data_IF_601953744381
#
_entry.id   IF_601953744381
#
_cell.length_a   1.000
_cell.length_b   1.000
_cell.length_c   1.000
_cell.angle_alpha   90.00
_cell.angle_beta   90.00
_cell.angle_gamma   90.00
#
_symmetry.space_group_name_H-M   'P 1'
#
loop_
_entity.id
_entity.type
_entity.pdbx_description
1 polymer ?
#
# COMPACT_ATOMS: atom_id res chain seq x y z
N UNK A 1 0.18 -36.31 -33.02
CA UNK A 1 1.58 -37.21 -32.82
C UNK A 1 2.17 -35.92 -32.78
N UNK A 2 3.30 -35.69 -31.34
CA UNK A 2 4.20 -34.77 -30.81
C UNK A 2 3.92 -34.42 -29.42
N UNK A 3 4.09 -34.90 -28.39
CA UNK A 3 3.76 -34.77 -26.91
C UNK A 3 5.17 -34.18 -26.46
N UNK A 4 4.52 -32.70 -26.05
CA UNK A 4 5.99 -31.84 -25.51
C UNK A 4 6.14 -32.15 -24.07
N UNK A 5 7.17 -33.35 -24.30
CA UNK A 5 7.90 -33.91 -23.00
C UNK A 5 8.68 -32.42 -22.01
N UNK A 6 7.82 -31.35 -21.36
CA UNK A 6 8.58 -30.65 -19.92
C UNK A 6 9.80 -31.18 -19.46
N UNK A 7 11.15 -31.23 -19.96
CA UNK A 7 12.04 -32.00 -19.12
C UNK A 7 12.74 -30.60 -18.10
N UNK A 8 11.98 -30.98 -16.73
CA UNK A 8 12.64 -29.94 -15.66
C UNK A 8 14.39 -30.95 -15.06
N UNK A 9 15.34 -29.57 -15.65
CA UNK A 9 16.28 -30.01 -14.79
C UNK A 9 16.89 -29.69 -13.77
N UNK A 10 16.72 -30.91 -12.96
CA UNK A 10 17.11 -30.58 -11.51
C UNK A 10 18.55 -30.77 -11.35
N UNK A 11 19.43 -29.84 -11.27
CA UNK A 11 21.04 -29.76 -11.37
C UNK A 11 21.22 -30.28 -9.90
N UNK A 12 22.18 -31.72 -10.14
CA UNK A 12 22.49 -32.75 -8.93
C UNK A 12 23.38 -32.05 -7.70
N UNK A 13 22.68 -32.10 -6.37
CA UNK A 13 23.79 -31.56 -5.44
C UNK A 13 24.41 -32.99 -4.73
N UNK A 14 25.42 -33.70 -4.80
CA UNK A 14 25.98 -34.77 -4.01
C UNK A 14 26.71 -34.37 -2.99
N UNK A 15 25.82 -34.47 -1.72
CA UNK A 15 26.39 -34.97 -0.26
C UNK A 15 25.83 -36.25 0.12
N UNK A 16 26.33 -37.33 -0.06
CA UNK A 16 25.72 -38.23 0.92
C UNK A 16 25.76 -38.80 2.42
N UNK A 17 25.28 -39.40 3.40
CA UNK A 17 25.46 -39.88 4.08
C UNK A 17 24.84 -39.47 5.70
N UNK A 18 23.31 -39.93 6.11
CA UNK A 18 23.42 -40.97 7.22
C UNK A 18 21.80 -41.32 7.00
N UNK A 19 21.43 -42.58 7.52
CA UNK A 19 20.27 -43.29 7.53
C UNK A 19 19.52 -43.04 8.61
N UNK A 20 18.14 -42.59 8.08
CA UNK A 20 17.57 -42.50 8.75
C UNK A 20 15.81 -42.58 8.28
N UNK A 21 14.99 -43.47 7.85
CA UNK A 21 13.50 -44.01 8.33
C UNK A 21 12.89 -42.64 7.14
N UNK A 22 12.48 -43.34 5.73
CA UNK A 22 11.35 -43.55 5.32
C UNK A 22 9.81 -43.26 6.17
N UNK A 23 9.65 -42.86 6.60
CA UNK A 23 7.81 -42.67 6.70
C UNK A 23 7.22 -41.10 6.54
N UNK A 24 6.29 -41.40 5.47
CA UNK A 24 5.67 -40.60 4.90
C UNK A 24 4.29 -40.85 5.72
N UNK A 25 4.17 -40.18 6.58
CA UNK A 25 3.10 -40.10 7.14
C UNK A 25 1.53 -38.89 6.64
N UNK A 26 1.07 -39.49 5.63
CA UNK A 26 0.09 -39.02 5.23
C UNK A 26 -1.52 -39.34 6.54
N UNK A 27 -1.55 -38.10 7.19
CA UNK A 27 -2.92 -37.87 8.33
C UNK A 27 -1.83 -36.38 8.65
N UNK A 28 -2.73 -35.04 8.09
CA UNK A 28 -3.34 -33.81 8.77
C UNK A 28 -4.11 -33.19 7.94
N UNK A 29 -5.59 -33.99 8.62
CA UNK A 29 -7.06 -33.37 7.65
C UNK A 29 -7.17 -31.38 9.06
N UNK A 30 -6.63 -30.41 8.62
CA UNK A 30 -7.40 -29.80 8.38
C UNK A 30 -8.23 -29.01 7.24
N UNK A 31 -9.18 -29.65 6.52
CA UNK A 31 -10.10 -29.16 6.28
C UNK A 31 -11.52 -29.91 6.39
N UNK A 32 -12.69 -29.24 6.98
CA UNK A 32 -13.60 -29.09 7.22
C UNK A 32 -14.32 -29.18 5.90
N UNK A 33 -14.95 -29.90 5.79
CA UNK A 33 -16.34 -29.93 4.49
C UNK A 33 -17.39 -29.96 5.81
N UNK A 34 -18.80 -29.18 4.89
CA UNK A 34 -19.15 -28.91 3.64
C UNK A 34 -20.68 -28.10 4.16
N UNK A 35 -21.07 -27.93 2.92
CA UNK A 35 -22.27 -27.53 2.74
C UNK A 35 -23.30 -26.64 3.62
N UNK A 36 -23.78 -25.35 2.96
CA UNK A 36 -24.90 -25.46 2.02
C UNK A 36 -26.59 -25.00 2.84
N UNK A 37 -27.23 -24.01 2.29
CA UNK A 37 -27.98 -24.03 1.80
C UNK A 37 -29.19 -23.06 2.99
N UNK A 38 -29.90 -21.73 2.35
CA UNK A 38 -31.22 -21.43 2.30
C UNK A 38 -31.34 -20.71 3.87
N UNK A 39 -31.58 -19.56 3.96
CA UNK A 39 -33.03 -18.96 4.51
C UNK A 39 -33.01 -18.00 6.00
N UNK A 40 -33.74 -16.77 5.77
CA UNK A 40 -34.81 -16.28 6.48
C UNK A 40 -34.15 -16.04 8.28
N UNK A 41 -35.20 -14.61 8.07
CA UNK A 41 -35.70 -14.93 9.26
C UNK A 41 -35.74 -14.00 10.72
N UNK A 42 -36.79 -13.11 10.78
CA UNK A 42 -36.81 -12.64 12.53
C UNK A 42 -38.10 -13.50 13.14
N UNK A 43 -37.55 -13.22 14.42
CA UNK A 43 -38.35 -14.31 15.24
C UNK A 43 -37.81 -14.03 16.68
N UNK A 44 -38.56 -13.40 17.58
CA UNK A 44 -38.11 -13.05 18.80
C UNK A 44 -38.42 -14.19 19.71
N UNK A 45 -37.86 -14.35 20.91
CA UNK A 45 -39.00 -14.24 22.31
C UNK A 45 -37.69 -14.48 23.50
N UNK A 46 -37.94 -13.77 24.67
CA UNK A 46 -37.96 -14.59 26.07
C UNK A 46 -36.72 -14.98 26.48
N UNK A 47 -35.83 -14.20 27.41
CA UNK A 47 -35.52 -14.68 28.14
C UNK A 47 -35.52 -13.96 30.02
N UNK A 48 -36.11 -13.52 30.60
CA UNK A 48 -36.00 -13.36 32.25
C UNK A 48 -35.13 -14.15 33.00
N UNK A 49 -34.61 -13.92 34.20
CA UNK A 49 -34.49 -12.66 34.86
C UNK A 49 -32.87 -13.17 35.62
N UNK A 50 -32.54 -12.20 35.98
CA UNK A 50 -30.85 -12.13 37.32
C UNK A 50 -31.20 -11.16 38.21
N UNK A 51 -31.38 -11.51 39.14
CA UNK A 51 -31.42 -11.24 40.89
C UNK A 51 -30.23 -10.02 41.50
N UNK A 52 -31.10 -8.91 41.91
CA UNK A 52 -29.98 -8.06 42.43
C UNK A 52 -30.72 -7.02 42.88
N UNK A 53 -31.33 -7.42 44.51
CA UNK A 53 -31.87 -5.89 45.48
C UNK A 53 -31.11 -4.90 45.70
N UNK A 54 -31.75 -3.79 45.58
CA UNK A 54 -31.72 -2.97 47.03
C UNK A 54 -32.91 -2.44 47.47
N UNK A 55 -33.12 -2.33 48.74
CA UNK A 55 -33.71 -1.87 49.37
C UNK A 55 -33.68 -0.27 50.06
N UNK A 56 -34.97 0.24 50.11
CA UNK A 56 -35.10 1.19 51.46
C UNK A 56 -36.54 2.36 51.27
N UNK A 57 -37.45 2.35 51.97
CA UNK A 57 -38.22 3.58 52.56
C UNK A 57 -39.40 3.97 52.09
N UNK A 58 -40.57 3.79 52.64
CA UNK A 58 -41.72 4.07 52.15
C UNK A 58 -42.26 5.53 52.80
N UNK A 59 -42.39 6.14 52.48
CA UNK A 59 -43.15 7.55 52.44
C UNK A 59 -44.77 7.66 51.84
N UNK A 60 -45.71 8.03 52.23
CA UNK A 60 -47.10 8.64 52.07
C UNK A 60 -47.27 9.98 51.22
N UNK A 61 -48.02 10.30 50.64
CA UNK A 61 -48.94 11.68 50.31
C UNK A 61 -48.97 10.95 48.52
N UNK A 62 -50.35 11.12 48.00
CA UNK A 62 -51.97 11.73 48.34
C UNK A 62 -52.34 12.03 46.75
N UNK A 63 -53.22 11.77 46.51
CA UNK A 63 -53.63 12.27 45.13
C UNK A 63 -55.29 10.94 44.46
N UNK A 64 -56.46 11.70 44.97
CA UNK A 64 -57.76 11.27 44.71
C UNK A 64 -58.09 10.65 43.19
N UNK A 65 -58.44 9.87 42.09
CA UNK A 65 -59.78 9.41 42.80
C UNK A 65 -60.44 10.13 41.07
N UNK A 66 -60.90 9.31 39.98
CA UNK A 66 -61.62 8.79 39.71
C UNK A 66 -62.47 7.96 38.66
N UNK A 67 -62.20 7.07 38.87
CA UNK A 67 -62.86 5.92 37.78
C UNK A 67 -64.48 6.54 37.29
N UNK A 68 -64.72 6.35 36.33
CA UNK A 68 -66.06 6.90 35.45
C UNK A 68 -66.76 5.28 34.84
N UNK A 69 -67.44 4.60 35.74
CA UNK A 69 -67.83 3.67 35.64
C UNK A 69 -69.80 4.72 34.84
N UNK A 70 -70.07 4.16 33.86
CA UNK A 70 -71.42 4.52 32.78
C UNK A 70 -72.17 5.48 33.39
N UNK A 71 -72.66 6.16 32.08
CA UNK A 71 -73.76 6.87 31.94
C UNK A 71 -74.23 5.88 30.48
N UNK A 72 -75.10 5.28 30.07
CA UNK A 72 -76.27 5.17 29.08
C UNK A 72 -77.35 6.36 29.35
N UNK A 73 -76.70 7.14 28.16
CA UNK A 73 -77.52 8.16 27.88
C UNK A 73 -78.76 8.09 27.19
N UNK A 74 -79.93 8.55 28.04
CA UNK A 74 -81.36 8.13 27.11
C UNK A 74 -81.94 9.24 26.64
N UNK A 75 -81.21 10.34 26.75
CA UNK A 75 -81.55 11.52 25.87
C UNK A 75 -82.07 11.50 24.77
N UNK A 76 -83.10 12.94 24.87
CA UNK A 76 -84.06 12.53 23.09
C UNK A 76 -82.93 13.35 22.04
N UNK A 77 -82.94 12.05 20.78
CA UNK A 77 -82.72 12.28 19.08
C UNK A 77 -82.48 14.23 19.19
N UNK A 78 -80.73 14.58 19.43
CA UNK A 78 -80.60 15.67 18.61
C UNK A 78 -81.05 15.83 17.34
N UNK A 79 -81.93 17.06 16.97
CA UNK A 79 -82.37 17.21 15.82
C UNK A 79 -81.62 18.49 15.72
N UNK A 80 -80.76 18.97 15.78
CA UNK A 80 -79.56 20.13 15.36
C UNK A 80 -79.66 20.24 13.55
N UNK A 81 -79.30 21.19 13.64
CA UNK A 81 -78.88 21.40 11.86
C UNK A 81 -77.91 20.71 11.85
N UNK A 82 -77.69 19.59 10.08
CA UNK A 82 -76.32 18.58 10.34
C UNK A 82 -75.15 19.43 10.15
N UNK A 83 -74.98 19.23 11.59
CA UNK A 83 -73.35 19.38 11.70
C UNK A 83 -72.77 19.36 10.14
N UNK A 84 -72.13 20.46 9.77
CA UNK A 84 -71.28 20.40 8.74
C UNK A 84 -69.99 20.24 9.36
N UNK A 85 -69.69 19.03 10.17
CA UNK A 85 -68.68 18.46 11.00
C UNK A 85 -67.11 18.96 9.91
N UNK A 86 -66.51 19.69 10.37
CA UNK A 86 -65.13 19.94 10.42
C UNK A 86 -64.81 18.54 10.68
N UNK A 87 -65.01 17.55 9.63
CA UNK A 87 -64.13 15.63 10.08
C UNK A 87 -63.02 16.09 11.33
N UNK A 88 -63.38 15.20 12.08
CA UNK A 88 -62.62 15.17 12.63
C UNK A 88 -61.49 14.07 12.76
N UNK A 89 -60.11 14.89 12.28
CA UNK A 89 -59.04 13.63 11.80
C UNK A 89 -59.21 12.42 13.30
N UNK A 90 -59.13 11.33 11.81
CA UNK A 90 -59.15 10.13 12.56
C UNK A 90 -60.46 9.08 13.06
N UNK A 91 -61.48 9.98 12.37
CA UNK A 91 -63.05 9.37 12.38
C UNK A 91 -63.29 8.41 11.73
N UNK A 92 -62.08 7.78 10.26
CA UNK A 92 -62.62 6.69 9.02
C UNK A 92 -63.58 7.44 8.31
N UNK A 93 -63.87 8.82 8.15
CA UNK A 93 -64.45 9.35 7.21
C UNK A 93 -63.89 10.73 6.59
N UNK A 94 -63.26 10.87 5.08
CA UNK A 94 -62.35 11.60 4.74
C UNK A 94 -63.27 13.16 4.39
N UNK A 95 -63.30 14.21 5.78
CA UNK A 95 -64.07 15.54 5.49
C UNK A 95 -63.37 16.24 4.95
N UNK A 96 -64.12 17.64 4.89
CA UNK A 96 -63.95 18.50 3.46
C UNK A 96 -62.56 19.59 3.83
N UNK A 97 -61.71 18.83 4.97
CA UNK A 97 -60.43 19.62 5.64
C UNK A 97 -59.50 18.67 5.38
N UNK A 98 -59.47 17.18 5.31
CA UNK A 98 -58.56 16.27 5.35
C UNK A 98 -58.25 15.67 3.72
N UNK A 99 -56.55 15.61 3.88
CA UNK A 99 -56.60 15.07 2.61
C UNK A 99 -56.27 13.38 2.39
N UNK A 100 -56.57 12.40 3.85
CA UNK A 100 -56.90 11.77 4.15
C UNK A 100 -57.49 10.97 5.16
N UNK A 101 -58.23 9.72 5.53
CA UNK A 101 -58.46 9.58 6.47
C UNK A 101 -58.42 7.76 6.96
N UNK A 102 -57.03 7.44 7.70
CA UNK A 102 -57.07 6.00 8.02
C UNK A 102 -58.13 5.83 9.81
N UNK A 103 -58.38 6.95 9.98
CA UNK A 103 -59.57 6.47 11.73
C UNK A 103 -58.43 6.40 12.57
N UNK A 104 -58.35 5.48 13.66
CA UNK A 104 -57.47 5.36 14.61
C UNK A 104 -56.07 4.87 13.92
N UNK A 105 -56.00 4.53 12.94
CA UNK A 105 -54.70 3.91 12.07
C UNK A 105 -53.79 4.97 11.28
N UNK A 106 -54.35 6.31 11.38
CA UNK A 106 -53.26 7.31 11.09
C UNK A 106 -52.33 7.79 12.16
N UNK A 107 -51.31 7.91 11.34
CA UNK A 107 -49.65 8.06 12.12
C UNK A 107 -48.83 8.51 11.59
N UNK A 108 -47.69 8.49 12.25
CA UNK A 108 -46.57 9.54 11.83
C UNK A 108 -45.78 8.61 10.43
N UNK A 109 -45.67 7.26 10.78
CA UNK A 109 -45.60 5.76 9.83
C UNK A 109 -46.35 5.77 9.22
N UNK A 110 -47.31 5.74 8.62
CA UNK A 110 -48.43 5.52 8.37
C UNK A 110 -49.44 6.59 6.85
N UNK A 111 -49.52 5.82 5.42
CA UNK A 111 -50.03 6.57 4.77
C UNK A 111 -50.71 7.30 4.99
N UNK A 112 -51.21 7.99 6.17
CA UNK A 112 -52.42 8.91 6.84
C UNK A 112 -51.90 9.71 7.87
N UNK A 113 -50.93 11.08 8.14
CA UNK A 113 -50.49 11.38 9.02
C UNK A 113 -51.51 11.62 10.89
N UNK A 114 -51.09 12.28 11.86
CA UNK A 114 -52.31 12.53 12.56
C UNK A 114 -53.04 13.81 12.51
N UNK A 115 -52.53 14.77 11.38
CA UNK A 115 -53.30 16.00 10.69
C UNK A 115 -53.99 15.85 9.40
N UNK A 116 -54.10 14.06 9.68
CA UNK A 116 -54.88 13.79 8.25
C UNK A 116 -54.62 14.48 6.90
N UNK A 117 -52.96 14.78 6.62
CA UNK A 117 -52.34 15.05 5.67
C UNK A 117 -51.52 13.67 5.20
N UNK A 118 -51.35 13.56 3.68
CA UNK A 118 -50.71 12.28 3.47
C UNK A 118 -49.30 12.33 3.56
N UNK A 119 -49.13 10.82 3.99
CA UNK A 119 -47.27 10.92 3.92
C UNK A 119 -47.09 10.98 2.31
N UNK A 120 -46.11 12.09 2.90
CA UNK A 120 -45.17 12.08 1.42
C UNK A 120 -43.60 12.31 1.67
N UNK A 121 -42.87 12.05 0.43
CA UNK A 121 -41.44 11.99 0.30
C UNK A 121 -41.10 13.61 0.86
N UNK A 122 -40.02 14.02 2.02
CA UNK A 122 -39.81 15.43 2.13
C UNK A 122 -40.76 15.95 3.29
N UNK A 123 -41.35 15.19 4.01
CA UNK A 123 -42.32 15.30 5.09
C UNK A 123 -41.35 15.23 6.43
N UNK A 124 -40.30 14.64 6.57
CA UNK A 124 -39.86 14.02 7.41
C UNK A 124 -40.03 12.76 8.44
N UNK A 125 -41.11 12.12 7.72
CA UNK A 125 -41.68 10.53 8.49
C UNK A 125 -41.44 9.64 7.32
N UNK A 126 -40.74 8.59 7.31
CA UNK A 126 -41.15 7.89 6.84
C UNK A 126 -42.19 6.86 6.72
N UNK A 127 -43.24 7.27 5.27
CA UNK A 127 -44.14 6.03 5.36
C UNK A 127 -43.98 4.88 4.72
N UNK A 128 -45.16 4.01 4.63
CA UNK A 128 -45.21 2.83 4.14
C UNK A 128 -44.55 2.87 2.49
N UNK A 129 -43.82 1.86 2.65
CA UNK A 129 -42.55 1.62 1.61
C UNK A 129 -41.81 2.37 1.09
N UNK A 130 -41.45 3.58 2.04
CA UNK A 130 -40.41 4.81 1.96
C UNK A 130 -39.58 4.13 3.36
N UNK A 131 -38.60 3.77 3.14
CA UNK A 131 -37.62 3.24 4.15
C UNK A 131 -36.74 4.56 4.87
N UNK A 132 -36.59 5.72 4.53
CA UNK A 132 -36.17 6.84 4.61
C UNK A 132 -37.17 8.30 4.23
N UNK A 133 -36.77 8.97 5.65
CA UNK A 133 -37.17 10.47 4.45
C UNK A 133 -36.20 11.80 5.69
N UNK A 134 -36.31 12.36 5.27
CA UNK A 134 -35.12 13.53 6.18
C UNK A 134 -35.61 14.66 5.89
N UNK A 135 -37.04 14.54 5.15
CA UNK A 135 -38.00 16.18 5.75
C UNK A 135 -37.19 17.29 4.66
N UNK A 136 -36.38 16.92 3.28
CA UNK A 136 -36.07 17.76 2.37
C UNK A 136 -35.87 17.58 1.34
N UNK A 137 -35.87 18.27 0.71
CA UNK A 137 -35.85 18.07 -1.12
C UNK A 137 -34.42 18.39 -1.65
N UNK A 138 -33.23 17.66 -1.06
CA UNK A 138 -32.04 17.63 -1.78
C UNK A 138 -31.57 16.27 -1.59
N UNK A 139 -31.03 15.71 -3.07
CA UNK A 139 -31.20 14.47 -3.40
C UNK A 139 -29.60 14.30 -2.87
N UNK A 140 -28.80 14.84 -2.40
CA UNK A 140 -27.42 14.54 -2.00
C UNK A 140 -27.04 14.56 -0.67
N UNK A 141 -28.21 13.88 -0.26
CA UNK A 141 -27.86 13.55 1.86
C UNK A 141 -28.06 12.17 1.79
N UNK A 142 -28.52 11.37 3.23
CA UNK A 142 -29.15 10.31 3.25
C UNK A 142 -30.05 9.78 2.91
N UNK A 143 -31.18 10.61 2.11
CA UNK A 143 -32.32 10.37 1.68
C UNK A 143 -32.84 10.84 0.46
N UNK A 144 -32.48 10.67 -0.48
CA UNK A 144 -33.03 11.13 -2.13
C UNK A 144 -34.57 11.32 -1.61
N UNK A 145 -34.39 12.16 -2.65
CA UNK A 145 -36.33 12.47 -2.97
C UNK A 145 -37.15 11.85 -3.79
N UNK A 146 -36.79 10.72 -3.91
CA UNK A 146 -37.30 9.21 -3.97
C UNK A 146 -37.94 8.37 -2.67
N UNK A 147 -37.35 8.90 -1.35
CA UNK A 147 -37.39 8.34 -0.27
C UNK A 147 -36.71 6.66 -0.50
N UNK A 148 -35.76 6.80 -1.17
CA UNK A 148 -34.48 5.56 -0.96
C UNK A 148 -33.39 5.95 -0.24
N UNK A 149 -32.99 5.16 0.44
CA UNK A 149 -31.64 5.77 0.99
C UNK A 149 -30.65 5.87 0.01
N UNK A 150 -29.00 6.79 0.24
CA UNK A 150 -28.11 6.74 0.05
C UNK A 150 -27.48 5.48 -0.38
N UNK A 151 -27.19 5.16 -1.77
CA UNK A 151 -26.63 4.34 -2.07
C UNK A 151 -25.67 4.09 -3.35
N UNK A 152 -24.52 3.27 -2.91
CA UNK A 152 -23.18 3.78 -4.08
C UNK A 152 -23.95 3.14 -5.27
N UNK A 153 -23.64 3.93 -6.40
CA UNK A 153 -23.94 3.62 -8.29
C UNK A 153 -25.40 4.11 -8.47
N UNK A 154 -26.24 5.04 -7.45
CA UNK A 154 -27.16 5.56 -7.90
C UNK A 154 -27.46 6.87 -8.63
N UNK A 155 -26.45 7.55 -9.04
CA UNK A 155 -25.99 8.06 -10.45
C UNK A 155 -25.79 10.34 -9.42
N UNK A 156 -25.87 9.73 -7.91
CA UNK A 156 -25.31 11.12 -7.29
C UNK A 156 -24.15 10.60 -6.26
N UNK A 157 -23.64 11.62 -6.00
CA UNK A 157 -22.45 11.48 -5.05
C UNK A 157 -23.40 11.97 -3.71
N UNK A 158 -23.80 11.17 -2.68
CA UNK A 158 -23.96 11.34 -1.36
C UNK A 158 -22.99 11.80 -0.78
N UNK A 159 -23.43 12.22 0.85
CA UNK A 159 -22.60 12.64 1.73
C UNK A 159 -21.09 12.39 2.48
N UNK A 160 -21.24 10.84 2.35
CA UNK A 160 -20.46 9.54 2.90
C UNK A 160 -19.80 9.05 1.49
N UNK A 161 -20.38 9.21 0.64
CA UNK A 161 -19.42 8.90 -0.84
C UNK A 161 -18.60 9.97 -1.01
N UNK A 162 -17.38 9.18 -1.52
CA UNK A 162 -16.15 10.09 -1.87
C UNK A 162 -16.89 10.21 -3.50
N UNK A 163 -16.81 9.32 -4.24
CA UNK A 163 -17.59 9.15 -5.74
C UNK A 163 -18.53 7.95 -5.93
N UNK A 164 -19.66 8.32 -7.16
CA UNK A 164 -20.57 7.48 -7.47
C UNK A 164 -20.28 6.94 -8.81
N UNK A 165 -20.49 4.89 -9.06
CA UNK A 165 -20.25 4.73 -9.87
C UNK A 165 -20.68 4.79 -11.66
N UNK A 166 -22.23 5.42 -11.31
CA UNK A 166 -22.63 5.63 -12.30
C UNK A 166 -22.93 7.21 -12.82
N UNK A 167 -22.73 8.12 -12.14
CA UNK A 167 -22.43 9.73 -11.91
C UNK A 167 -21.96 9.82 -13.74
N UNK A 168 -21.84 10.76 -13.76
CA UNK A 168 -21.59 10.90 -15.28
C UNK A 168 -20.08 10.93 -15.96
N UNK A 169 -19.54 11.47 -14.58
CA UNK A 169 -18.00 11.36 -14.36
C UNK A 169 -17.73 10.01 -13.60
N UNK A 170 -17.82 8.74 -13.86
CA UNK A 170 -17.13 7.62 -13.00
C UNK A 170 -15.72 8.02 -12.96
N UNK A 171 -15.45 8.65 -11.33
CA UNK A 171 -13.91 8.68 -11.23
C UNK A 171 -13.43 7.46 -11.68
N UNK A 172 -12.10 7.07 -12.28
CA UNK A 172 -11.80 5.73 -13.02
C UNK A 172 -11.48 4.84 -11.53
N UNK A 173 -11.36 5.25 -10.10
CA UNK A 173 -10.81 4.71 -9.08
C UNK A 173 -12.14 4.73 -7.81
N UNK A 174 -13.25 4.33 -7.90
CA UNK A 174 -14.20 4.67 -7.45
C UNK A 174 -14.48 2.38 -7.07
N UNK A 175 -14.65 2.87 -6.02
CA UNK A 175 -15.03 1.14 -5.17
C UNK A 175 -16.34 1.11 -5.34
N UNK A 176 -16.57 -0.29 -5.46
CA UNK A 176 -17.79 -0.67 -4.81
C UNK A 176 -18.44 -0.19 -3.55
N UNK A 177 -18.06 0.27 -2.84
CA UNK A 177 -18.44 0.86 -1.54
C UNK A 177 -18.24 2.80 -1.40
N UNK A 178 -18.28 3.23 -2.52
CA UNK A 178 -18.31 4.72 -2.86
C UNK A 178 -17.13 4.82 -2.44
N UNK A 179 -16.02 4.43 -2.37
CA UNK A 179 -14.68 5.42 -1.55
C UNK A 179 -13.64 5.43 -3.14
N UNK A 180 -12.76 5.68 -2.40
CA UNK A 180 -11.74 6.57 -3.78
C UNK A 180 -10.84 5.20 -3.63
N UNK A 181 -10.43 4.35 -4.31
CA UNK A 181 -9.51 3.15 -3.98
C UNK A 181 -8.13 4.72 -4.38
N UNK A 182 -6.90 4.17 -3.58
CA UNK A 182 -5.89 4.91 -3.25
C UNK A 182 -5.04 3.96 -3.16
N UNK A 183 -3.87 4.36 -3.67
CA UNK A 183 -2.29 3.19 -4.19
C UNK A 183 -2.10 2.92 -2.81
N UNK A 184 -1.64 2.13 -2.71
CA UNK A 184 -1.03 1.00 -1.14
C UNK A 184 -2.30 0.84 0.03
N UNK A 185 -3.85 1.00 -0.13
CA UNK A 185 -4.75 0.75 0.20
C UNK A 185 -5.16 -0.81 0.46
N UNK A 186 -4.38 -1.90 -0.39
CA UNK A 186 -5.01 -3.21 -0.15
C UNK A 186 -5.80 -3.44 -1.12
N UNK A 187 -6.03 -3.08 -2.45
CA UNK A 187 -7.16 -3.17 -2.94
C UNK A 187 -6.79 -2.68 -4.48
N UNK A 188 -5.94 -3.58 -5.31
CA UNK A 188 -5.93 -3.29 -6.94
C UNK A 188 -7.16 -2.92 -7.34
N UNK A 189 -7.43 -2.27 -7.96
CA UNK A 189 -8.30 -1.51 -8.92
C UNK A 189 -8.43 -0.42 -9.97
N UNK A 190 -9.08 -0.66 -10.85
CA UNK A 190 -8.99 0.49 -12.24
C UNK A 190 -8.14 0.38 -12.59
N UNK A 191 -6.72 1.53 -12.56
CA UNK A 191 -5.54 1.90 -13.38
C UNK A 191 -4.67 1.40 -12.59
N UNK A 192 -4.87 0.42 -11.62
CA UNK A 192 -3.07 0.01 -10.58
C UNK A 192 -2.48 -1.23 -11.48
N UNK A 193 -1.66 -1.14 -11.58
CA UNK A 193 -0.92 -2.56 -12.24
C UNK A 193 -1.08 -3.57 -10.87
N UNK A 194 -0.49 -2.74 -9.60
CA UNK A 194 -0.26 -3.62 -8.15
C UNK A 194 -1.05 -3.00 -7.31
N UNK A 195 -1.25 -3.45 -6.09
CA UNK A 195 -1.32 -2.56 -5.23
C UNK A 195 -1.37 -3.91 -3.92
N UNK A 196 -0.08 -3.44 -2.83
CA UNK A 196 0.14 -4.64 -2.22
C UNK A 196 -0.19 -3.82 -0.66
N UNK A 197 -0.78 -3.30 -0.57
CA UNK A 197 -1.14 -2.50 1.09
C UNK A 197 -0.12 -1.97 1.53
N UNK A 198 0.75 -1.19 0.98
CA UNK A 198 1.85 -0.76 2.03
C UNK A 198 2.65 0.18 1.05
N UNK A 199 3.38 1.27 1.79
CA UNK A 199 3.97 2.02 1.20
C UNK A 199 5.84 1.80 0.85
N UNK A 200 5.81 0.51 0.51
CA UNK A 200 7.38 0.44 0.83
C UNK A 200 7.49 -0.10 -0.93
N UNK A 201 8.49 0.77 -1.18
CA UNK A 201 8.68 0.51 -2.79
C UNK A 201 9.88 -0.23 -2.82
N UNK A 202 10.46 -0.92 -1.89
CA UNK A 202 11.72 -2.14 -1.92
C UNK A 202 10.63 -3.25 -2.15
N UNK A 203 10.08 -3.58 -2.87
CA UNK A 203 9.26 -4.69 -2.80
C UNK A 203 8.70 -4.56 -4.71
N UNK A 204 7.82 -5.72 -4.96
CA UNK A 204 6.54 -5.86 -6.18
C UNK A 204 6.05 -5.02 -6.73
N UNK A 205 5.37 -3.84 -5.79
CA UNK A 205 4.77 -2.39 -6.31
C UNK A 205 5.49 -1.40 -5.58
N UNK A 206 5.84 -0.33 -6.83
CA UNK A 206 6.10 0.81 -6.16
C UNK A 206 5.56 1.82 -6.81
N UNK A 207 5.69 3.13 -5.37
CA UNK A 207 5.12 4.29 -6.35
C UNK A 207 3.78 4.44 -6.50
N UNK A 208 3.20 5.23 -7.57
CA UNK A 208 1.73 5.00 -7.79
C UNK A 208 1.34 3.48 -8.11
N UNK A 209 1.59 2.25 -7.68
CA UNK A 209 0.85 1.28 -8.00
C UNK A 209 1.30 0.85 -9.47
N UNK A 210 2.83 0.87 -9.74
CA UNK A 210 3.40 0.04 -10.66
C UNK A 210 3.88 -0.90 -10.11
N UNK A 211 3.81 -1.69 -11.26
CA UNK A 211 4.96 -3.19 -11.00
C UNK A 211 6.05 -2.48 -10.93
N UNK A 212 7.25 -3.20 -10.11
CA UNK A 212 8.07 -2.85 -10.19
C UNK A 212 9.09 -3.57 -11.36
N UNK A 213 10.27 -2.57 -11.65
CA UNK A 213 11.45 -3.04 -13.01
C UNK A 213 12.59 -2.82 -12.57
N UNK A 214 13.30 -3.49 -13.07
CA UNK A 214 14.61 -3.22 -13.04
C UNK A 214 14.82 -1.33 -13.73
N UNK A 215 15.75 -0.96 -12.98
CA UNK A 215 15.76 0.73 -13.50
C UNK A 215 14.86 1.91 -12.95
N UNK A 216 13.80 1.25 -12.22
CA UNK A 216 13.01 2.06 -11.79
C UNK A 216 13.14 2.79 -10.40
N UNK A 217 14.56 2.76 -10.24
CA UNK A 217 15.37 3.50 -8.89
C UNK A 217 14.99 3.14 -7.79
N UNK A 218 14.26 1.46 -7.64
CA UNK A 218 14.05 0.69 -6.27
C UNK A 218 15.05 -0.01 -5.62
N UNK A 219 15.31 -0.67 -5.07
CA UNK A 219 16.35 -1.93 -4.41
C UNK A 219 15.49 -3.12 -3.82
N UNK A 220 15.17 -4.28 -5.03
CA UNK A 220 14.23 -5.18 -4.14
C UNK A 220 15.07 -6.71 -4.20
N UNK A 221 15.66 -6.39 -2.56
CA UNK A 221 16.21 -7.51 -1.90
C UNK A 221 16.09 -8.60 -2.55
N UNK A 222 16.92 -9.72 -3.27
CA UNK A 222 16.51 -11.03 -3.41
C UNK A 222 16.10 -11.31 -5.14
N UNK A 223 15.58 -10.20 -5.26
CA UNK A 223 14.76 -10.45 -6.89
C UNK A 223 15.85 -9.86 -8.06
N UNK A 224 16.43 -8.96 -7.60
CA UNK A 224 17.64 -8.23 -8.21
C UNK A 224 18.72 -7.95 -7.25
N UNK A 225 20.11 -7.76 -7.96
CA UNK A 225 21.33 -7.53 -7.25
C UNK A 225 21.47 -6.10 -6.93
N UNK A 226 21.15 -5.36 -7.94
CA UNK A 226 21.42 -3.72 -8.21
C UNK A 226 20.32 -3.22 -8.70
N UNK A 227 20.23 -1.41 -8.68
CA UNK A 227 19.59 -0.92 -9.30
C UNK A 227 19.85 0.22 -9.84
N UNK A 228 20.23 0.84 -11.13
CA UNK A 228 20.90 1.48 -11.93
C UNK A 228 20.62 2.78 -11.57
N UNK A 229 19.17 3.61 -11.08
CA UNK A 229 18.71 4.43 -10.24
C UNK A 229 19.30 4.64 -8.80
N UNK A 230 19.62 3.31 -8.07
CA UNK A 230 20.40 3.41 -6.88
C UNK A 230 21.82 3.29 -6.75
N UNK A 231 22.06 3.76 -5.54
CA UNK A 231 24.06 4.19 -5.81
C UNK A 231 24.01 2.82 -4.93
N UNK A 232 25.19 2.21 -5.71
CA UNK A 232 25.82 0.80 -5.04
C UNK A 232 26.78 1.22 -4.02
N UNK A 233 26.30 0.13 -3.15
CA UNK A 233 27.08 -0.20 -1.99
C UNK A 233 28.09 -0.76 -2.00
N UNK A 234 28.11 -1.86 -2.97
CA UNK A 234 29.08 -2.76 -2.86
C UNK A 234 30.48 -1.96 -3.71
N UNK A 235 31.40 -2.64 -3.38
CA UNK A 235 32.65 -2.66 -3.84
C UNK A 235 33.58 -3.82 -4.80
N UNK A 236 34.34 -3.80 -5.21
CA UNK A 236 35.35 -4.51 -6.04
C UNK A 236 35.83 -5.39 -5.35
N UNK A 237 36.33 -4.79 -3.92
CA UNK A 237 37.08 -5.79 -2.75
C UNK A 237 35.98 -6.81 -2.54
N UNK A 238 34.26 -6.66 -2.15
CA UNK A 238 33.34 -7.76 -2.06
C UNK A 238 33.33 -9.03 -3.12
N UNK A 239 34.09 -8.47 -4.13
CA UNK A 239 33.93 -9.43 -5.19
C UNK A 239 35.56 -10.02 -5.48
N UNK A 240 36.75 -9.51 -4.51
CA UNK A 240 37.57 -10.15 -4.24
C UNK A 240 38.76 -9.48 -5.29
N UNK A 241 38.24 -8.37 -5.63
CA UNK A 241 38.98 -7.55 -6.16
C UNK A 241 40.49 -5.97 -5.61
N UNK A 242 40.73 -5.75 -5.97
CA UNK A 242 41.51 -4.84 -5.15
C UNK A 242 41.58 -3.39 -5.47
N UNK A 243 40.85 -2.68 -6.86
CA UNK A 243 41.04 -1.05 -7.22
C UNK A 243 39.28 -1.67 -8.63
N UNK A 244 39.03 -0.36 -9.23
CA UNK A 244 38.14 0.00 -10.08
C UNK A 244 36.72 -0.15 -9.18
N UNK A 245 35.59 -0.42 -10.34
CA UNK A 245 34.43 0.27 -9.63
C UNK A 245 33.44 -0.80 -10.01
N UNK A 246 32.38 -1.12 -9.03
CA UNK A 246 31.47 -2.10 -10.04
C UNK A 246 30.38 -1.29 -10.52
N UNK A 247 29.74 -1.88 -11.56
CA UNK A 247 28.64 -1.30 -11.80
C UNK A 247 27.43 -1.96 -12.01
N UNK A 248 26.06 -1.14 -11.92
CA UNK A 248 24.64 -1.99 -12.16
C UNK A 248 24.59 -1.74 -13.91
N UNK A 249 24.02 -3.16 -14.35
CA UNK A 249 24.04 -3.23 -15.33
C UNK A 249 22.29 -3.05 -15.69
N UNK A 250 21.80 -3.15 -17.08
CA UNK A 250 20.39 -2.56 -17.41
C UNK A 250 19.27 -4.26 -17.04
N UNK A 251 19.92 -4.96 -16.67
CA UNK A 251 19.56 -6.62 -16.10
C UNK A 251 19.81 -6.49 -14.90
N UNK A 252 19.89 -5.59 -13.99
CA UNK A 252 19.64 -5.35 -12.54
C UNK A 252 20.73 -6.83 -12.12
N UNK A 253 22.01 -6.66 -12.72
CA UNK A 253 23.20 -7.38 -12.23
C UNK A 253 23.78 -7.14 -12.09
N UNK A 254 25.33 -6.68 -11.28
CA UNK A 254 26.31 -6.69 -10.88
C UNK A 254 27.25 -6.71 -12.04
N UNK A 255 27.81 -5.80 -12.83
CA UNK A 255 29.22 -6.07 -13.44
C UNK A 255 30.12 -5.59 -12.42
N UNK A 256 31.24 -6.30 -12.62
CA UNK A 256 32.42 -6.66 -11.96
C UNK A 256 33.25 -6.03 -13.15
N UNK A 257 33.50 -5.70 -14.35
CA UNK A 257 34.21 -6.07 -16.19
C UNK A 257 35.20 -4.41 -15.36
N UNK A 258 35.12 -3.85 -14.99
CA UNK A 258 35.59 -2.43 -14.43
C UNK A 258 36.16 -2.69 -12.75
N UNK A 259 36.22 -3.96 -12.54
CA UNK A 259 37.18 -4.22 -11.29
C UNK A 259 38.33 -4.90 -11.34
N UNK A 260 39.74 -4.58 -10.97
CA UNK A 260 40.83 -4.95 -11.30
C UNK A 260 41.36 -5.23 -9.61
N UNK A 261 42.50 -6.61 -10.65
CA UNK A 261 43.23 -7.34 -9.49
C UNK A 261 44.86 -7.10 -9.65
N UNK A 262 45.45 -6.32 -8.53
CA UNK A 262 46.82 -6.18 -8.83
C UNK A 262 47.66 -7.52 -8.54
N UNK A 263 48.56 -7.70 -9.82
CA UNK A 263 49.25 -8.72 -9.91
C UNK A 263 48.99 -9.99 -10.66
N UNK A 264 47.85 -9.70 -11.44
CA UNK A 264 47.46 -10.72 -12.44
C UNK A 264 48.24 -11.07 -13.78
N UNK A 265 49.76 -10.48 -13.84
CA UNK A 265 50.04 -9.95 -14.75
C UNK A 265 50.16 -9.44 -16.12
N UNK A 266 48.96 -8.35 -16.05
CA UNK A 266 48.60 -7.58 -17.05
C UNK A 266 47.98 -6.17 -16.72
N UNK A 267 48.66 -4.93 -17.36
CA UNK A 267 48.00 -3.41 -16.66
C UNK A 267 46.72 -3.72 -17.26
N UNK A 268 45.44 -3.46 -16.63
CA UNK A 268 44.33 -2.71 -16.99
C UNK A 268 43.36 -2.07 -16.36
N UNK A 269 42.51 -1.21 -17.17
CA UNK A 269 41.80 -0.35 -16.40
C UNK A 269 42.48 0.86 -15.86
N UNK A 270 42.26 0.98 -14.48
CA UNK A 270 42.59 2.02 -13.39
C UNK A 270 43.99 1.45 -12.83
N UNK A 271 44.76 0.64 -13.01
CA UNK A 271 46.29 0.19 -12.43
C UNK A 271 47.02 1.09 -13.27
N UNK A 272 48.02 1.28 -12.35
CA UNK A 272 49.13 2.42 -13.18
C UNK A 272 50.13 1.32 -13.66
N UNK A 273 50.16 0.07 -13.09
CA UNK A 273 51.35 -0.89 -12.75
C UNK A 273 50.76 -2.98 -11.89
N UNK A 274 51.41 -3.54 -12.72
CA UNK A 274 51.23 -4.74 -12.65
C UNK A 274 52.73 -5.69 -11.77
N UNK A 275 52.69 -6.44 -10.57
CA UNK A 275 53.85 -7.02 -10.20
C UNK A 275 54.75 -6.98 -11.26
N UNK A 276 55.99 -6.48 -11.37
CA UNK A 276 57.33 -6.64 -12.08
C UNK A 276 56.72 -6.08 -13.56
N UNK A 277 55.57 -5.88 -13.81
CA UNK A 277 55.18 -4.66 -15.10
C UNK A 277 54.99 -3.57 -14.81
N UNK A 278 55.60 -2.74 -15.27
CA UNK A 278 55.22 -0.88 -14.95
C UNK A 278 54.83 -1.05 -16.80
N UNK A 279 53.79 0.07 -16.13
CA UNK A 279 53.11 0.69 -16.87
C UNK A 279 54.10 1.28 -18.77
N UNK A 280 53.19 1.60 -19.31
CA UNK A 280 54.16 2.63 -20.49
C UNK A 280 55.27 3.64 -19.75
N UNK A 281 54.77 3.85 -18.14
CA UNK A 281 55.33 4.85 -17.34
C UNK A 281 57.11 4.52 -16.85
N UNK A 282 57.99 5.41 -17.84
CA UNK A 282 59.25 6.04 -17.33
C UNK A 282 59.83 6.34 -16.35
N UNK A 283 60.73 6.79 -15.57
CA UNK A 283 60.86 8.46 -15.41
C UNK A 283 60.76 8.92 -16.20
N UNK A 284 61.26 9.02 -17.68
CA UNK A 284 61.25 10.01 -18.46
C UNK A 284 59.99 10.05 -18.87
N UNK A 285 59.01 9.57 -19.45
CA UNK A 285 57.51 9.68 -19.63
C UNK A 285 57.01 10.76 -18.06
N UNK A 286 56.91 10.60 -16.68
CA UNK A 286 56.88 11.42 -15.99
C UNK A 286 57.25 12.73 -15.51
N UNK A 287 58.28 12.78 -16.32
CA UNK A 287 59.33 14.42 -16.41
C UNK A 287 59.99 13.75 -15.08
N UNK A 288 60.74 12.95 -14.61
CA UNK A 288 62.06 13.17 -14.10
C UNK A 288 63.54 12.45 -14.79
N UNK A 289 64.44 12.49 -14.56
CA UNK A 289 65.27 12.02 -15.69
C UNK A 289 65.86 10.85 -14.58
N UNK A 290 66.04 9.63 -15.35
CA UNK A 290 66.59 8.37 -14.29
C UNK A 290 66.47 7.18 -15.32
N UNK A 291 67.02 5.81 -14.66
CA UNK A 291 66.71 4.59 -15.53
C UNK A 291 66.50 3.90 -13.89
N UNK A 292 65.34 4.35 -13.39
CA UNK A 292 65.36 3.41 -12.06
C UNK A 292 64.11 2.54 -12.22
N UNK A 293 64.19 1.53 -11.87
CA UNK A 293 62.81 0.58 -11.82
C UNK A 293 61.88 1.48 -11.38
N UNK A 294 60.78 1.94 -12.08
CA UNK A 294 59.45 1.94 -11.27
C UNK A 294 58.55 0.67 -10.34
N UNK A 295 58.60 0.77 -9.29
CA UNK A 295 58.33 -0.27 -8.73
C UNK A 295 56.58 -0.43 -8.29
N UNK A 296 55.86 -1.69 -8.56
CA UNK A 296 54.57 -1.30 -8.36
C UNK A 296 54.44 -1.94 -6.36
N UNK A 297 53.75 -1.17 -6.03
CA UNK A 297 52.77 -1.50 -4.70
C UNK A 297 52.46 -2.26 -5.04
N UNK A 298 52.05 -2.90 -3.76
CA UNK A 298 50.93 -4.34 -3.77
C UNK A 298 49.41 -3.94 -3.64
N UNK A 299 49.45 -2.37 -3.73
CA UNK A 299 47.81 -1.95 -4.17
C UNK A 299 48.26 -0.87 -5.31
N UNK A 300 49.20 -1.27 -6.28
CA UNK A 300 49.04 -1.05 -7.66
C UNK A 300 49.16 0.27 -7.83
N UNK A 301 49.99 0.52 -6.85
CA UNK A 301 50.81 2.71 -6.55
C UNK A 301 51.98 2.66 -7.85
N UNK A 302 52.26 3.13 -8.58
CA UNK A 302 53.43 3.23 -8.94
C UNK A 302 54.05 3.91 -7.90
N UNK A 303 55.31 3.09 -7.60
CA UNK A 303 56.54 3.79 -6.21
C UNK A 303 57.75 3.65 -7.21
N UNK A 304 58.10 5.37 -7.56
CA UNK A 304 59.28 5.20 -8.06
C UNK A 304 60.32 5.14 -7.25
N UNK A 305 61.43 4.51 -7.58
CA UNK A 305 62.80 4.37 -6.92
C UNK A 305 63.63 5.85 -6.52
N UNK A 306 63.22 6.79 -5.37
CA UNK A 306 63.84 7.63 -5.53
C UNK A 306 65.56 8.38 -5.44
N UNK A 307 66.20 7.15 -5.69
CA UNK A 307 67.39 7.26 -5.86
C UNK A 307 67.50 6.93 -7.43
N UNK A 308 67.46 6.89 -8.23
CA UNK A 308 66.96 6.81 -9.55
C UNK A 308 66.12 7.64 -10.60
N UNK A 309 64.94 7.69 -10.13
CA UNK A 309 63.81 8.52 -10.76
C UNK A 309 64.63 10.28 -10.14
N UNK A 310 64.98 11.07 -10.47
CA UNK A 310 65.24 12.45 -10.14
C UNK A 310 64.60 13.41 -11.31
N UNK A 311 63.92 14.85 -10.34
CA UNK A 311 63.58 15.74 -10.73
C UNK A 311 64.40 16.69 -11.72
N UNK A 312 63.86 17.17 -13.03
CA UNK A 312 64.76 17.41 -14.14
C UNK A 312 65.35 18.93 -13.48
N UNK A 313 65.09 19.13 -12.35
CA UNK A 313 65.59 20.65 -12.05
C UNK A 313 67.65 20.27 -11.15
N UNK A 314 67.16 18.96 -10.60
CA UNK A 314 68.60 18.43 -9.62
C UNK A 314 69.34 16.93 -10.16
N UNK A 315 69.73 17.34 -11.76
CA UNK A 315 70.34 16.14 -12.63
C UNK A 315 71.59 15.85 -11.49
N UNK A 316 71.79 14.55 -10.81
CA UNK A 316 73.40 14.45 -10.42
C UNK A 316 73.87 13.18 -11.49
N UNK A 317 74.46 13.91 -12.09
CA UNK A 317 75.36 12.71 -13.28
C UNK A 317 76.91 12.41 -12.55
N UNK A 318 77.39 10.92 -12.96
CA UNK A 318 78.52 10.42 -13.50
C UNK A 318 79.16 11.02 -14.18
N UNK A 319 80.88 11.09 -13.57
CA UNK A 319 81.72 11.64 -14.63
C UNK A 319 81.63 11.55 -16.31
N UNK A 320 81.08 10.31 -16.67
CA UNK A 320 81.06 9.92 -18.11
C UNK A 320 79.62 10.56 -18.68
N UNK A 321 78.61 10.99 -17.57
CA UNK A 321 77.55 12.08 -18.39
C UNK A 321 76.22 10.65 -17.79
N UNK A 322 76.33 9.77 -17.85
CA UNK A 322 75.19 8.39 -17.39
C UNK A 322 74.69 9.05 -15.93
N UNK A 323 73.19 8.56 -15.58
CA UNK A 323 72.37 8.98 -14.35
C UNK A 323 72.77 8.11 -13.04
N UNK A 324 73.31 8.60 -11.88
CA UNK A 324 73.40 8.14 -11.11
C UNK A 324 72.19 6.97 -10.01
N UNK A 325 72.14 5.91 -10.33
CA UNK A 325 71.74 4.78 -9.74
C UNK A 325 72.52 4.16 -8.61
N UNK A 326 72.01 4.41 -7.64
CA UNK A 326 72.79 3.40 -5.91
C UNK A 326 73.72 4.45 -5.12
N UNK A 327 74.25 5.49 -5.74
CA UNK A 327 74.88 6.32 -5.92
C UNK A 327 74.71 7.80 -4.90
N UNK A 328 75.46 8.07 -3.40
CA UNK A 328 75.13 9.39 -2.62
C UNK A 328 74.91 10.44 -3.72
N UNK A 329 74.43 11.87 -3.92
CA UNK A 329 74.37 12.22 -4.72
C UNK A 329 74.85 13.56 -3.54
N UNK A 330 76.08 14.78 -3.96
CA UNK A 330 76.55 15.73 -3.77
C UNK A 330 75.89 16.56 -3.97
N UNK A 331 74.47 17.36 -3.47
CA UNK A 331 74.03 18.54 -3.97
C UNK A 331 74.63 19.88 -4.01
N UNK A 332 75.99 19.80 -3.87
CA UNK A 332 76.70 21.13 -3.95
C UNK A 332 77.72 20.96 -5.11
N UNK A 333 78.14 20.01 -5.80
CA UNK A 333 78.71 19.69 -6.97
C UNK A 333 77.47 19.17 -8.36
N UNK A 334 76.81 18.35 -8.01
CA UNK A 334 75.56 18.18 -9.18
C UNK A 334 76.60 16.30 -9.80
N UNK A 335 77.23 15.84 -8.55
CA UNK A 335 77.81 14.83 -9.09
C UNK A 335 77.51 13.57 -7.66
N UNK A 336 78.15 12.16 -8.18
CA UNK A 336 77.49 11.48 -7.37
C UNK A 336 79.00 10.28 -7.21
N UNK A 337 78.95 10.29 -5.96
CA UNK A 337 80.10 9.16 -5.32
C UNK A 337 79.22 8.10 -3.99
#
# INVERSE_FOLDING_TARGET
MFLGLRVHRCAAAIVAIAAGSLACSRDNPLFGQDAGLDGDGDGGASSSPGTGALTVSAGSEGGTGSLDTGVLDTGPLDTGPPDTGAGSCGDGEIGGNEDCDDGPDNGDLASCHHDCTFNTCGDGFPGPGQPCDDGNDIDDDACSNACVPATCGNGVVDPEEACDLSAPNPVANCTRKCTLNVCHDGIQFGNELCDDGNTNDDDDCVGECVLATCGDGYLRLGDEQCDPGVPITMTCEDFGYVTGAVHCNDDCTFDATDCYTCGNGIVEGAEHCDFGKSGTESCGSLGWIGNGDATCSSTCELTLDPTCCVPTGLACLLADGSICCSLSCNAVTGLCN
#
